data_IF_785171926372
#
_entry.id   IF_785171926372
#
_cell.length_a   1.000
_cell.length_b   1.000
_cell.length_c   1.000
_cell.angle_alpha   90.00
_cell.angle_beta   90.00
_cell.angle_gamma   90.00
#
_symmetry.space_group_name_H-M   'P 1'
#
loop_
_entity.id
_entity.type
_entity.pdbx_description
1 polymer ?
#
# COMPACT_ATOMS: atom_id res chain seq x y z
N UNK A 1 -9.84 -13.48 18.62
CA UNK A 1 -9.40 -14.52 19.73
C UNK A 1 -8.74 -16.08 19.08
N UNK A 2 -9.34 -16.17 18.24
CA UNK A 2 -8.40 -17.54 17.25
C UNK A 2 -7.37 -17.66 16.50
N UNK A 3 -7.80 -15.89 15.92
CA UNK A 3 -6.40 -15.62 14.69
C UNK A 3 -5.03 -15.17 15.46
N UNK A 4 -4.69 -14.45 16.64
CA UNK A 4 -3.67 -14.01 16.98
C UNK A 4 -2.53 -15.40 17.54
N UNK A 5 -2.93 -16.31 18.32
CA UNK A 5 -2.12 -17.90 17.88
C UNK A 5 -1.84 -18.85 16.68
N UNK A 6 -2.59 -18.08 15.49
CA UNK A 6 -2.35 -19.10 13.97
C UNK A 6 -1.14 -17.75 13.48
N UNK A 7 -1.13 -16.76 13.65
CA UNK A 7 0.20 -16.14 13.18
C UNK A 7 1.23 -16.30 13.78
N UNK A 8 1.38 -16.20 15.22
CA UNK A 8 2.82 -16.70 16.30
C UNK A 8 2.95 -18.09 16.06
N UNK A 9 2.29 -19.53 15.64
CA UNK A 9 1.89 -20.47 15.36
C UNK A 9 3.28 -20.35 13.63
N UNK A 10 2.20 -20.04 12.96
CA UNK A 10 2.55 -20.25 11.55
C UNK A 10 4.22 -19.34 11.44
N UNK A 11 4.55 -18.17 11.74
CA UNK A 11 5.56 -17.92 12.31
C UNK A 11 7.05 -18.63 13.25
N UNK A 12 6.25 -19.82 13.93
CA UNK A 12 7.15 -20.74 14.17
C UNK A 12 7.74 -21.60 14.02
N UNK A 13 6.24 -22.06 13.35
CA UNK A 13 6.43 -23.57 11.88
C UNK A 13 7.59 -23.34 11.05
N UNK A 14 7.36 -21.71 10.46
CA UNK A 14 8.25 -21.09 9.60
C UNK A 14 9.70 -21.09 9.89
N UNK A 15 10.04 -20.89 10.90
CA UNK A 15 11.28 -21.11 11.67
C UNK A 15 11.84 -22.34 12.04
N UNK A 16 11.03 -23.10 12.07
CA UNK A 16 11.20 -24.55 12.22
C UNK A 16 11.51 -25.49 11.06
N UNK A 17 10.41 -25.09 9.97
CA UNK A 17 10.88 -26.43 8.91
C UNK A 17 10.50 -25.04 7.61
N UNK A 18 11.29 -24.09 7.49
CA UNK A 18 11.52 -23.23 6.21
C UNK A 18 12.49 -24.08 5.39
N UNK A 19 12.03 -24.97 4.41
CA UNK A 19 12.56 -25.04 2.91
C UNK A 19 13.30 -23.77 2.60
N UNK A 20 14.71 -23.69 2.61
CA UNK A 20 15.60 -22.70 1.70
C UNK A 20 14.78 -22.59 0.53
N UNK A 21 14.09 -21.95 0.52
CA UNK A 21 13.71 -21.49 -0.72
C UNK A 21 14.42 -20.00 -1.28
N UNK A 22 15.22 -19.99 -2.59
CA UNK A 22 15.84 -19.43 -2.84
C UNK A 22 15.65 -17.73 -2.98
N UNK A 23 16.29 -16.67 -2.64
CA UNK A 23 15.85 -15.47 -2.53
C UNK A 23 16.06 -15.20 -4.42
N UNK A 24 16.14 -15.61 -5.11
CA UNK A 24 15.68 -16.37 -6.34
C UNK A 24 14.36 -15.93 -7.16
N UNK A 25 14.12 -17.01 -6.60
CA UNK A 25 12.65 -17.35 -6.52
C UNK A 25 11.53 -16.83 -5.99
N UNK A 26 12.11 -16.40 -4.96
CA UNK A 26 11.06 -15.35 -4.31
C UNK A 26 11.46 -14.33 -5.24
N UNK A 27 11.78 -13.37 -5.86
CA UNK A 27 12.10 -12.04 -6.21
C UNK A 27 11.30 -12.60 -7.06
N UNK A 28 11.30 -13.71 -8.06
CA UNK A 28 10.95 -14.27 -9.38
C UNK A 28 9.61 -14.08 -9.43
N UNK A 29 8.72 -14.94 -8.25
CA UNK A 29 7.44 -14.55 -7.77
C UNK A 29 6.99 -13.15 -8.07
N UNK A 30 7.91 -12.37 -6.76
CA UNK A 30 6.94 -11.12 -6.82
C UNK A 30 7.40 -9.95 -8.03
N UNK A 31 7.89 -10.35 -9.19
CA UNK A 31 8.22 -9.55 -10.43
C UNK A 31 6.82 -10.01 -11.50
N UNK A 32 6.18 -11.49 -11.14
CA UNK A 32 5.75 -12.30 -11.78
C UNK A 32 4.34 -11.67 -11.40
N UNK A 33 4.05 -11.26 -9.93
CA UNK A 33 3.05 -10.73 -9.60
C UNK A 33 2.82 -9.10 -10.76
N UNK A 34 3.71 -8.36 -10.15
CA UNK A 34 3.62 -7.08 -10.54
C UNK A 34 3.74 -6.90 -12.05
N UNK A 35 4.45 -8.13 -12.98
CA UNK A 35 4.21 -8.20 -14.72
C UNK A 35 2.59 -8.50 -14.90
N UNK A 36 2.03 -9.27 -13.76
CA UNK A 36 0.46 -9.29 -13.90
C UNK A 36 -0.08 -8.11 -13.36
N UNK A 37 -0.02 -7.02 -12.66
CA UNK A 37 -0.68 -5.74 -11.96
C UNK A 37 -0.62 -4.98 -13.76
N UNK A 38 0.58 -4.97 -14.44
CA UNK A 38 0.84 -4.09 -15.39
C UNK A 38 0.08 -4.27 -16.22
N UNK A 39 -0.21 -6.05 -16.80
CA UNK A 39 -1.19 -6.55 -17.51
C UNK A 39 -2.39 -6.05 -17.62
N UNK A 40 -2.96 -6.45 -16.53
CA UNK A 40 -4.15 -6.23 -15.81
C UNK A 40 -4.49 -4.67 -16.46
N UNK A 41 -4.00 -3.77 -15.58
CA UNK A 41 -3.82 -2.25 -16.04
C UNK A 41 -3.95 -1.74 -17.90
N UNK A 42 -3.35 -2.49 -18.50
CA UNK A 42 -3.06 -2.65 -20.09
C UNK A 42 -4.62 -2.90 -20.62
N UNK A 43 -4.74 -4.23 -20.24
CA UNK A 43 -6.25 -4.57 -20.25
C UNK A 43 -7.95 -3.84 -20.25
N UNK A 44 -7.77 -3.35 -18.62
CA UNK A 44 -8.63 -2.57 -18.43
C UNK A 44 -8.42 -1.75 -19.12
N UNK A 45 -7.52 -0.55 -19.32
CA UNK A 45 -7.24 0.77 -20.38
C UNK A 45 -7.77 0.13 -21.56
N UNK A 46 -7.73 -0.93 -22.70
CA UNK A 46 -8.65 -1.08 -23.77
C UNK A 46 -9.53 -1.12 -23.79
N UNK A 47 -10.50 -2.09 -22.62
CA UNK A 47 -11.81 -2.26 -22.30
C UNK A 47 -12.31 -0.77 -22.43
N UNK A 48 -11.63 0.18 -21.48
CA UNK A 48 -12.34 1.50 -21.44
C UNK A 48 -12.44 2.09 -22.65
N UNK A 49 -11.43 2.07 -23.40
CA UNK A 49 -10.68 2.55 -24.77
C UNK A 49 -12.33 1.97 -26.00
N UNK A 50 -12.69 1.04 -25.84
CA UNK A 50 -13.58 0.41 -26.37
C UNK A 50 -14.63 0.87 -26.11
N UNK A 51 -15.03 0.96 -24.73
CA UNK A 51 -16.52 1.18 -24.14
C UNK A 51 -16.80 3.07 -24.94
N UNK A 52 -15.71 3.72 -25.11
CA UNK A 52 -15.79 4.84 -25.00
C UNK A 52 -15.88 5.66 -26.69
N UNK A 53 -15.66 4.64 -26.96
CA UNK A 53 -15.29 4.89 -28.82
C UNK A 53 -16.71 4.08 -29.62
N UNK A 54 -17.81 3.60 -28.85
CA UNK A 54 -18.62 2.55 -28.68
C UNK A 54 -18.06 2.02 -30.26
N UNK A 55 -16.61 1.20 -30.26
CA UNK A 55 -16.07 0.18 -31.02
C UNK A 55 -16.82 -0.84 -31.10
N UNK A 56 -17.26 -1.77 -32.04
CA UNK A 56 -17.22 -2.86 -32.18
C UNK A 56 -16.11 -4.10 -31.75
N UNK A 57 -15.30 -4.06 -31.07
CA UNK A 57 -14.47 -4.64 -30.45
C UNK A 57 -15.00 -6.05 -29.99
N UNK A 58 -13.96 -7.24 -29.95
CA UNK A 58 -14.22 -8.45 -29.15
C UNK A 58 -13.93 -7.87 -27.47
N UNK A 59 -15.22 -7.55 -27.10
CA UNK A 59 -14.77 -7.08 -25.20
C UNK A 59 -15.21 -8.44 -24.50
N UNK A 60 -15.89 -9.13 -25.28
CA UNK A 60 -16.20 -10.76 -24.47
C UNK A 60 -14.56 -11.28 -24.28
N UNK A 61 -13.61 -11.53 -24.97
CA UNK A 61 -12.10 -12.01 -24.98
C UNK A 61 -11.84 -11.04 -24.06
N UNK A 62 -11.90 -9.78 -24.19
CA UNK A 62 -10.95 -8.72 -23.66
C UNK A 62 -11.05 -8.94 -21.83
N UNK A 63 -12.74 -9.19 -21.48
CA UNK A 63 -13.19 -9.58 -20.22
C UNK A 63 -12.42 -10.78 -19.89
N UNK A 64 -12.99 -11.69 -20.86
CA UNK A 64 -12.09 -13.32 -20.36
C UNK A 64 -11.09 -13.14 -19.89
N UNK A 65 -9.79 -12.48 -20.61
CA UNK A 65 -8.14 -12.39 -20.31
C UNK A 65 -8.20 -11.09 -18.92
N UNK A 66 -9.18 -10.48 -18.82
CA UNK A 66 -8.92 -9.71 -17.20
C UNK A 66 -9.56 -10.61 -16.52
N UNK A 67 -10.10 -11.40 -16.23
CA UNK A 67 -10.86 -12.78 -15.64
C UNK A 67 -9.62 -12.85 -15.05
N UNK A 68 -9.09 -13.92 -15.89
CA UNK A 68 -7.53 -14.76 -15.65
C UNK A 68 -6.87 -14.36 -15.59
N UNK A 69 -6.51 -12.99 -15.63
CA UNK A 69 -5.13 -12.48 -15.36
C UNK A 69 -5.42 -12.20 -13.80
N UNK A 70 -6.96 -11.36 -13.66
CA UNK A 70 -7.11 -11.19 -12.06
C UNK A 70 -7.12 -12.84 -11.44
N UNK A 71 -7.23 -13.47 -11.63
CA UNK A 71 -7.46 -15.16 -11.24
C UNK A 71 -5.95 -15.49 -11.03
N UNK A 72 -5.04 -15.34 -11.70
CA UNK A 72 -3.56 -15.62 -11.49
C UNK A 72 -2.57 -14.93 -10.48
N UNK A 73 -3.04 -13.59 -10.59
CA UNK A 73 -2.64 -12.57 -9.67
C UNK A 73 -2.86 -12.69 -8.32
N UNK A 74 -4.46 -13.10 -8.10
CA UNK A 74 -4.82 -13.34 -6.48
C UNK A 74 -4.49 -14.65 -6.01
N UNK A 75 -4.02 -15.85 -6.73
CA UNK A 75 -3.34 -16.58 -6.34
C UNK A 75 -2.06 -16.65 -6.07
N UNK A 76 -1.10 -15.39 -6.11
CA UNK A 76 -0.11 -14.83 -5.84
C UNK A 76 0.12 -14.33 -4.53
N UNK A 77 -1.16 -13.35 -4.42
CA UNK A 77 -1.05 -12.76 -3.52
C UNK A 77 -0.46 -12.79 -2.19
N UNK A 78 -1.02 -13.52 -1.47
CA UNK A 78 -0.46 -13.84 -0.36
C UNK A 78 0.90 -14.43 0.23
N UNK A 79 1.15 -14.92 -0.87
CA UNK A 79 2.84 -15.35 -1.25
C UNK A 79 3.87 -13.96 -1.50
N UNK A 80 3.30 -13.00 -2.14
CA UNK A 80 4.03 -12.02 -2.07
C UNK A 80 4.02 -10.75 -1.40
N UNK A 81 2.97 -11.04 -0.40
CA UNK A 81 2.72 -10.11 0.72
C UNK A 81 3.77 -10.75 2.06
N UNK A 82 3.55 -11.67 2.00
CA UNK A 82 5.04 -12.50 2.66
C UNK A 82 6.25 -12.56 2.48
N UNK A 83 6.34 -12.30 1.24
CA UNK A 83 7.78 -12.06 0.51
C UNK A 83 8.31 -10.64 1.02
N UNK A 84 7.21 -9.98 0.53
CA UNK A 84 7.99 -8.38 0.79
C UNK A 84 8.03 -7.74 2.37
N UNK A 85 7.11 -8.88 3.00
CA UNK A 85 6.80 -8.02 4.67
C UNK A 85 8.59 -8.57 5.31
N UNK A 86 8.54 -9.91 4.77
CA UNK A 86 9.90 -10.81 5.09
C UNK A 86 11.12 -9.96 4.46
N UNK A 87 10.89 -9.31 3.66
CA UNK A 87 12.54 -8.31 3.31
C UNK A 87 12.76 -7.16 3.97
N UNK A 88 11.81 -6.42 3.80
CA UNK A 88 11.42 -5.07 4.40
C UNK A 88 12.48 -5.43 6.22
N UNK A 89 11.42 -6.38 6.55
CA UNK A 89 12.07 -6.94 8.29
C UNK A 89 12.89 -6.74 8.38
N UNK A 90 13.68 -8.17 7.29
CA UNK A 90 15.49 -8.13 7.38
C UNK A 90 15.90 -6.65 6.94
N UNK A 91 15.72 -5.87 6.28
CA UNK A 91 16.17 -4.37 5.90
C UNK A 91 16.06 -3.76 7.08
N UNK A 92 14.58 -3.66 7.77
CA UNK A 92 14.50 -2.85 9.32
C UNK A 92 15.50 -3.35 10.26
N UNK A 93 15.26 -4.35 10.68
CA UNK A 93 16.41 -5.51 11.52
C UNK A 93 18.03 -4.87 11.06
N UNK A 94 18.32 -4.87 9.99
CA UNK A 94 19.82 -4.21 9.28
C UNK A 94 20.02 -3.00 10.03
N UNK A 95 18.88 -2.31 9.34
CA UNK A 95 19.08 -0.76 10.23
C UNK A 95 19.28 -0.71 11.94
N UNK A 96 18.89 -1.63 12.50
CA UNK A 96 19.12 -1.53 14.09
C UNK A 96 17.06 -1.44 14.38
N UNK A 97 16.46 -1.66 13.56
CA UNK A 97 14.76 -0.88 14.06
C UNK A 97 14.77 -2.43 14.47
N UNK A 98 13.99 -2.30 15.39
CA UNK A 98 12.93 -3.94 16.11
C UNK A 98 11.90 -3.48 16.50
N UNK A 99 11.63 -2.51 17.58
CA UNK A 99 10.85 -2.04 18.34
C UNK A 99 10.83 -1.10 18.88
N UNK A 100 9.34 0.09 19.57
CA UNK A 100 9.35 0.96 19.68
C UNK A 100 9.94 1.17 21.22
N UNK A 101 10.32 0.35 21.75
CA UNK A 101 11.40 0.77 23.07
C UNK A 101 12.65 -0.27 23.52
N UNK A 102 13.24 -0.43 21.82
CA UNK A 102 14.66 -1.13 21.87
C UNK A 102 16.08 -0.51 22.59
N UNK A 103 15.47 0.95 23.33
CA UNK A 103 16.31 1.56 23.51
C UNK A 103 16.69 1.71 25.34
N UNK A 104 15.31 1.08 25.82
CA UNK A 104 14.77 0.76 27.36
C UNK A 104 15.01 -0.63 27.32
N UNK A 105 14.46 -1.61 26.76
CA UNK A 105 14.69 -3.29 26.54
C UNK A 105 15.69 -3.34 25.52
N UNK A 106 16.49 -4.38 25.49
CA UNK A 106 17.80 -4.62 24.39
C UNK A 106 17.50 -6.13 23.98
N UNK A 107 15.96 -6.05 23.73
CA UNK A 107 15.22 -7.29 22.96
C UNK A 107 14.99 -7.09 21.61
N UNK A 108 15.67 -7.92 20.83
CA UNK A 108 15.68 -7.77 19.17
C UNK A 108 14.64 -8.63 18.80
N UNK A 109 12.91 -8.18 19.13
CA UNK A 109 11.89 -8.40 18.95
C UNK A 109 11.68 -7.54 17.91
N UNK A 110 11.01 -7.23 16.51
CA UNK A 110 10.48 -6.68 15.44
C UNK A 110 9.19 -6.49 15.92
N UNK A 111 9.03 -5.45 16.44
CA UNK A 111 6.92 -5.16 16.87
C UNK A 111 6.93 -3.56 16.36
N UNK A 112 6.11 -3.09 15.97
CA UNK A 112 4.70 -4.22 15.71
C UNK A 112 5.04 -4.78 14.46
N UNK A 113 4.29 -5.88 14.37
CA UNK A 113 4.33 -7.31 13.43
C UNK A 113 4.21 -6.38 11.86
N UNK A 114 5.05 -6.85 11.47
CA UNK A 114 5.00 -6.28 9.66
C UNK A 114 3.74 -7.46 8.94
N UNK A 115 2.62 -6.94 8.76
CA UNK A 115 1.95 -7.46 8.10
C UNK A 115 0.78 -6.89 7.52
N UNK A 116 0.66 -6.89 5.51
CA UNK A 116 -0.57 -6.16 5.17
C UNK A 116 -0.60 -7.15 3.58
N UNK A 117 -2.11 -6.13 3.27
CA UNK A 117 -2.83 -7.44 2.48
C UNK A 117 -2.65 -6.43 0.96
N UNK A 118 -2.34 -7.09 0.31
CA UNK A 118 -2.68 -6.45 -1.39
C UNK A 118 -3.84 -6.59 -1.78
N UNK A 119 -4.80 -5.78 -1.64
CA UNK A 119 -6.90 -5.56 -1.86
C UNK A 119 -6.72 -4.36 -2.53
N UNK A 120 -8.23 -4.26 -2.83
CA UNK A 120 -8.82 -3.05 -3.80
C UNK A 120 -9.21 -2.20 -2.82
N UNK A 121 -8.81 -1.31 -2.64
CA UNK A 121 -9.27 -0.11 -1.69
C UNK A 121 -10.37 0.26 -1.56
N UNK A 122 -11.21 1.61 -0.91
CA UNK A 122 -12.05 2.19 -0.75
C UNK A 122 -11.56 3.66 -1.81
N UNK A 123 -12.08 4.73 -2.53
CA UNK A 123 -12.08 5.85 -2.52
C UNK A 123 -12.75 6.89 -1.30
N UNK A 124 -11.47 7.30 -1.27
CA UNK A 124 -11.64 8.27 0.53
C UNK A 124 -12.46 10.17 -0.97
N UNK A 125 -13.70 10.52 -0.36
CA UNK A 125 -14.23 11.83 -0.23
C UNK A 125 -12.89 12.65 0.63
N UNK A 126 -12.58 13.76 0.58
CA UNK A 126 -11.63 14.43 1.46
C UNK A 126 -12.20 15.49 1.05
N UNK A 127 -13.04 16.27 2.55
CA UNK A 127 -13.60 17.58 2.35
C UNK A 127 -13.06 18.43 3.37
N UNK A 128 -12.24 19.61 2.14
CA UNK A 128 -11.48 20.94 2.94
C UNK A 128 -12.54 22.03 3.38
N UNK A 129 -12.00 23.46 4.34
CA UNK A 129 -12.60 24.48 3.98
C UNK A 129 -12.02 25.34 2.73
N UNK A 130 -12.64 26.26 2.17
CA UNK A 130 -11.92 26.68 1.14
C UNK A 130 -10.96 27.78 1.27
N UNK A 131 -11.00 28.06 2.85
CA UNK A 131 -9.94 29.36 3.06
C UNK A 131 -8.68 28.71 4.14
N UNK A 132 -8.56 27.64 4.55
CA UNK A 132 -7.31 27.13 4.97
C UNK A 132 -7.08 25.31 4.05
N UNK A 133 -5.92 25.28 4.17
CA UNK A 133 -5.76 23.57 3.87
C UNK A 133 -5.68 22.54 4.88
N UNK A 134 -6.86 22.08 4.91
CA UNK A 134 -7.22 21.08 6.23
C UNK A 134 -7.94 20.41 5.91
N UNK A 135 -7.80 18.95 6.41
CA UNK A 135 -8.84 17.87 5.94
C UNK A 135 -10.00 18.55 7.14
N UNK A 136 -11.50 18.46 6.63
CA UNK A 136 -12.37 18.86 8.23
C UNK A 136 -13.21 17.45 8.08
N UNK A 137 -13.02 16.79 7.14
CA UNK A 137 -13.63 14.50 7.40
C UNK A 137 -13.30 14.26 6.08
N UNK A 138 -13.25 13.30 6.30
CA UNK A 138 -12.64 12.13 5.51
C UNK A 138 -13.92 10.84 5.31
N UNK A 139 -14.82 10.63 4.54
CA UNK A 139 -15.57 9.34 4.15
C UNK A 139 -15.35 8.59 3.04
N UNK A 140 -15.01 7.17 3.80
CA UNK A 140 -14.92 6.36 2.72
C UNK A 140 -16.14 5.80 1.77
N UNK A 141 -15.70 5.67 0.19
CA UNK A 141 -16.57 5.85 -0.59
C UNK A 141 -16.55 4.13 -1.21
N UNK A 142 -17.25 3.66 -1.98
CA UNK A 142 -17.09 2.15 -3.14
C UNK A 142 -15.97 2.46 -3.68
N UNK A 143 -15.70 0.78 -3.66
CA UNK A 143 -14.37 0.82 -4.87
C UNK A 143 -14.39 0.87 -6.20
N UNK A 144 -15.42 0.89 -6.69
CA UNK A 144 -16.32 0.61 -8.13
C UNK A 144 -16.76 1.94 -8.66
N UNK A 145 -15.91 3.23 -8.62
CA UNK A 145 -16.80 4.27 -8.84
C UNK A 145 -16.07 5.00 -10.24
N UNK A 146 -17.37 4.83 -10.99
CA UNK A 146 -16.65 5.92 -12.27
C UNK A 146 -15.77 7.02 -12.56
N UNK A 147 -15.30 7.75 -13.07
CA UNK A 147 -14.73 9.16 -12.39
C UNK A 147 -15.98 10.14 -12.65
N UNK A 148 -16.71 9.91 -13.59
CA UNK A 148 -18.54 10.91 -13.49
C UNK A 148 -19.38 10.90 -12.43
N UNK A 149 -18.98 9.61 -11.60
CA UNK A 149 -19.69 9.47 -10.18
C UNK A 149 -18.59 10.27 -9.32
N UNK A 150 -17.75 9.86 -9.61
CA UNK A 150 -16.33 10.86 -8.25
C UNK A 150 -16.91 12.17 -8.49
N UNK A 151 -16.63 12.42 -10.13
CA UNK A 151 -16.86 14.11 -9.98
C UNK A 151 -18.39 14.53 -9.53
N UNK A 152 -18.95 13.89 -9.74
CA UNK A 152 -21.13 14.17 -9.18
C UNK A 152 -21.43 13.91 -7.97
N UNK A 153 -20.10 13.16 -7.17
CA UNK A 153 -20.29 13.37 -5.66
C UNK A 153 -19.24 14.58 -5.31
N UNK A 154 -17.84 14.58 -6.07
CA UNK A 154 -17.77 16.36 -5.63
C UNK A 154 -18.40 17.53 -5.72
N UNK A 155 -19.18 17.75 -6.92
CA UNK A 155 -19.81 18.98 -7.03
C UNK A 155 -21.31 18.86 -6.62
N UNK A 156 -21.72 17.71 -5.90
CA UNK A 156 -22.75 17.46 -4.89
C UNK A 156 -21.92 18.18 -3.68
N UNK A 157 -21.08 18.00 -3.01
CA UNK A 157 -20.60 18.12 -1.63
C UNK A 157 -19.92 19.80 -1.78
N UNK A 158 -19.57 20.47 -2.97
CA UNK A 158 -19.05 21.17 -3.37
C UNK A 158 -20.12 22.98 -3.03
N UNK A 159 -21.13 22.21 -3.36
CA UNK A 159 -22.28 23.09 -3.34
C UNK A 159 -22.77 23.36 -1.65
N UNK A 160 -22.04 22.60 -0.38
CA UNK A 160 -22.74 22.92 0.65
C UNK A 160 -21.01 24.20 1.16
N UNK A 161 -20.55 24.46 -0.03
CA UNK A 161 -19.66 26.09 0.53
C UNK A 161 -18.29 25.31 1.03
N UNK A 162 -17.73 23.51 0.94
CA UNK A 162 -16.88 23.41 1.13
C UNK A 162 -16.07 23.01 -0.32
N UNK A 163 -14.78 22.76 0.04
CA UNK A 163 -13.93 21.87 -0.80
C UNK A 163 -14.22 20.75 -0.78
N UNK A 164 -14.16 19.52 -2.43
CA UNK A 164 -13.86 18.33 -1.97
C UNK A 164 -13.24 17.49 -3.05
N UNK A 165 -12.77 16.60 -2.68
CA UNK A 165 -11.66 15.54 -3.71
C UNK A 165 -11.95 14.21 -3.49
N UNK A 166 -12.10 13.42 -4.31
CA UNK A 166 -12.19 11.92 -4.37
C UNK A 166 -10.87 11.30 -4.62
N UNK A 167 -10.74 10.92 -3.90
CA UNK A 167 -8.97 10.29 -4.01
C UNK A 167 -9.03 8.85 -4.16
N UNK A 168 -7.87 7.95 -4.70
CA UNK A 168 -7.55 6.74 -4.16
C UNK A 168 -6.87 6.80 -3.51
N UNK A 169 -6.63 5.28 -2.69
CA UNK A 169 -5.98 5.66 -1.07
C UNK A 169 -5.26 4.61 -1.76
N UNK A 170 -3.83 4.86 -1.48
CA UNK A 170 -2.70 3.90 -1.80
C UNK A 170 -2.40 2.83 -0.28
N UNK A 171 -2.51 3.50 0.27
CA UNK A 171 -2.52 2.61 2.05
C UNK A 171 -3.73 3.09 2.81
N UNK A 172 -4.03 1.71 3.74
CA UNK A 172 -5.07 2.16 4.90
C UNK A 172 -4.26 1.32 6.17
N UNK A 173 -3.43 2.40 7.31
CA UNK A 173 -3.03 1.95 8.19
C UNK A 173 -3.89 1.85 10.04
N UNK A 174 -4.73 0.14 9.21
CA UNK A 174 -5.17 -0.07 9.90
C UNK A 174 -3.66 -1.44 10.37
N UNK A 175 -4.50 -2.40 11.13
CA UNK A 175 -3.75 -4.10 11.32
C UNK A 175 -4.98 -4.95 10.99
N UNK A 176 -4.46 -5.86 9.88
CA UNK A 176 -2.93 -5.29 9.08
C UNK A 176 -3.33 -4.44 8.00
N UNK A 177 -2.09 -3.82 7.88
CA UNK A 177 -2.19 -2.96 6.60
C UNK A 177 -2.77 -2.96 5.63
N UNK A 178 -3.06 -2.52 4.34
CA UNK A 178 -3.61 -2.84 3.41
C UNK A 178 -3.12 -1.72 2.21
N UNK A 179 -2.48 -2.62 1.53
CA UNK A 179 -2.18 -1.51 0.39
C UNK A 179 -2.83 -1.77 -0.78
N UNK A 180 -2.74 -1.26 -2.02
CA UNK A 180 -3.46 -1.29 -3.14
C UNK A 180 -2.89 -2.32 -3.75
N UNK A 181 -3.87 -3.43 -4.75
CA UNK A 181 -3.31 -4.42 -5.74
C UNK A 181 -3.14 -3.56 -6.88
N UNK A 182 -3.21 -2.67 -7.18
CA UNK A 182 -2.89 -1.80 -8.37
C UNK A 182 -1.59 -1.19 -8.57
N UNK A 183 -0.84 -1.51 -7.35
CA UNK A 183 0.42 -0.21 -7.39
C UNK A 183 1.74 -0.74 -8.36
N UNK A 184 2.57 -0.08 -8.72
CA UNK A 184 3.87 -0.66 -8.76
C UNK A 184 4.71 -1.05 -7.35
N UNK A 185 5.56 -1.95 -7.84
CA UNK A 185 6.51 -2.80 -6.43
C UNK A 185 6.74 -1.74 -5.71
N UNK A 186 7.96 -0.56 -6.34
CA UNK A 186 8.13 0.20 -5.58
C UNK A 186 7.18 1.15 -4.55
N UNK A 187 6.08 1.36 -5.26
CA UNK A 187 4.92 1.99 -4.57
C UNK A 187 4.60 1.09 -3.48
N UNK A 188 4.61 0.27 -3.51
CA UNK A 188 3.84 -0.95 -2.56
C UNK A 188 4.46 -1.18 -1.55
N UNK A 189 6.23 -1.41 -1.93
CA UNK A 189 7.07 -1.66 -0.60
C UNK A 189 6.83 0.05 0.52
N UNK A 190 7.25 1.07 -0.38
CA UNK A 190 6.97 2.14 0.01
C UNK A 190 5.90 2.66 1.19
N UNK A 191 4.59 1.92 0.63
CA UNK A 191 3.15 2.29 1.71
C UNK A 191 3.04 1.30 2.46
N UNK A 192 4.29 0.22 2.12
CA UNK A 192 3.58 -0.80 3.14
C UNK A 192 4.81 -0.41 4.74
N UNK A 193 6.14 0.29 4.27
CA UNK A 193 6.38 0.86 5.68
C UNK A 193 5.94 1.84 5.68
N UNK A 194 5.83 2.92 4.99
CA UNK A 194 4.75 4.33 5.53
C UNK A 194 3.90 3.78 6.82
N UNK A 195 2.82 3.08 6.65
CA UNK A 195 1.91 2.65 7.07
C UNK A 195 2.21 1.90 8.69
N UNK A 196 3.37 0.61 8.26
CA UNK A 196 3.99 0.19 9.64
C UNK A 196 4.76 1.45 10.34
N UNK A 197 5.42 1.82 10.20
CA UNK A 197 6.19 2.97 10.78
C UNK A 197 5.14 4.19 11.49
N UNK A 198 3.59 4.28 11.14
CA UNK A 198 2.98 4.89 11.40
C UNK A 198 2.04 4.32 12.72
N UNK A 199 2.06 2.58 12.64
CA UNK A 199 1.89 1.87 13.99
C UNK A 199 3.25 1.55 14.58
N UNK A 200 4.31 1.64 14.17
CA UNK A 200 5.02 2.04 15.58
C UNK A 200 5.45 3.21 15.87
N UNK A 201 5.17 4.09 15.73
CA UNK A 201 5.26 5.58 15.86
C UNK A 201 3.86 5.90 17.31
N UNK A 202 3.09 4.89 16.67
CA UNK A 202 1.65 4.88 17.92
C UNK A 202 2.60 4.77 19.37
N UNK A 203 3.15 3.94 19.24
CA UNK A 203 3.93 4.07 20.50
C UNK A 203 5.37 4.86 20.83
N UNK A 204 4.70 5.45 20.17
CA UNK A 204 6.53 6.59 20.53
C UNK A 204 5.59 7.72 20.75
N UNK A 205 6.21 9.08 21.70
CA UNK A 205 5.35 10.06 22.01
C UNK A 205 4.98 11.23 20.33
N UNK A 206 5.33 11.07 19.45
CA UNK A 206 4.98 11.72 18.53
C UNK A 206 4.03 11.11 17.64
N UNK A 207 3.83 9.80 17.22
CA UNK A 207 2.83 9.00 17.10
C UNK A 207 1.45 9.05 17.65
N UNK A 208 1.98 8.75 18.94
CA UNK A 208 0.68 8.87 19.88
C UNK A 208 -0.12 10.04 20.36
N UNK A 209 0.91 11.25 19.93
CA UNK A 209 -0.13 12.82 19.83
C UNK A 209 -0.82 12.79 18.53
N UNK A 210 0.12 12.41 17.49
CA UNK A 210 -1.37 11.98 16.00
C UNK A 210 -2.23 11.46 16.11
N UNK A 211 -2.32 9.77 16.81
CA UNK A 211 -3.09 9.25 17.90
C UNK A 211 -4.56 10.13 18.02
N UNK A 212 -3.91 11.57 18.67
CA UNK A 212 -5.02 11.99 19.50
C UNK A 212 -5.81 13.08 18.25
N UNK A 213 -4.88 13.53 17.51
CA UNK A 213 -5.29 14.21 16.59
C UNK A 213 -6.34 13.77 15.65
N UNK A 214 -6.07 12.46 15.51
CA UNK A 214 -7.36 11.14 14.42
C UNK A 214 -7.99 11.29 14.92
N UNK A 215 -8.19 10.81 16.31
CA UNK A 215 -9.45 10.33 17.05
C UNK A 215 -10.59 11.76 17.44
N UNK A 216 -9.48 13.06 17.55
CA UNK A 216 -10.15 14.10 17.57
C UNK A 216 -10.01 14.53 19.13
N UNK A 217 -9.53 14.34 19.80
CA UNK A 217 -9.61 14.78 21.20
C UNK A 217 -8.44 15.71 21.61
N UNK A 218 -6.96 16.08 20.89
CA UNK A 218 -6.61 16.67 20.85
C UNK A 218 -6.03 17.36 19.49
N UNK A 219 -6.79 17.99 18.58
CA UNK A 219 -6.35 18.45 17.29
C UNK A 219 -5.09 19.47 17.38
N UNK A 220 -4.15 18.97 16.41
CA UNK A 220 -2.68 19.43 16.37
C UNK A 220 -2.44 19.10 14.66
N UNK A 221 -2.89 20.28 13.83
CA UNK A 221 -2.77 19.55 12.52
C UNK A 221 -0.65 20.09 12.49
N UNK A 222 -0.06 20.37 12.84
CA UNK A 222 1.83 20.79 13.03
C UNK A 222 2.17 19.05 13.67
N UNK A 223 1.46 18.03 14.53
CA UNK A 223 2.06 16.99 14.62
C UNK A 223 1.64 16.23 13.52
N UNK A 224 0.04 16.20 13.08
CA UNK A 224 0.15 15.70 11.19
C UNK A 224 0.95 15.66 10.81
N UNK A 225 1.55 16.91 10.33
CA UNK A 225 2.13 17.16 9.57
C UNK A 225 4.02 16.44 9.58
N UNK A 226 4.14 16.57 10.95
CA UNK A 226 5.28 16.00 11.26
C UNK A 226 5.17 14.49 10.87
N UNK A 227 4.33 14.01 11.73
CA UNK A 227 4.79 12.59 11.61
C UNK A 227 4.10 12.19 10.04
N UNK A 228 3.29 12.60 9.44
CA UNK A 228 3.09 12.17 7.61
C UNK A 228 4.86 12.30 6.97
N UNK A 229 5.22 13.45 7.59
CA UNK A 229 6.22 13.60 7.00
C UNK A 229 8.14 12.90 7.66
N UNK A 230 7.50 12.44 8.55
CA UNK A 230 8.74 11.14 8.87
C UNK A 230 8.13 9.91 8.65
N UNK A 231 7.44 9.39 8.40
CA UNK A 231 6.80 8.21 7.70
C UNK A 231 6.83 8.19 6.44
N UNK A 232 6.55 9.43 5.57
CA UNK A 232 7.04 9.27 4.07
C UNK A 232 8.33 9.65 3.73
N UNK A 233 9.59 10.24 4.46
CA UNK A 233 11.13 10.33 4.27
C UNK A 233 11.47 8.46 4.48
N UNK A 234 11.08 8.29 5.86
CA UNK A 234 11.80 6.86 6.19
C UNK A 234 11.19 5.94 5.57
N UNK A 235 9.82 5.91 5.00
CA UNK A 235 9.19 4.65 4.09
C UNK A 235 9.92 4.72 2.69
N UNK A 236 10.65 6.01 2.18
CA UNK A 236 11.39 5.85 0.77
C UNK A 236 12.70 5.51 0.98
N UNK A 237 13.46 6.04 2.39
CA UNK A 237 14.83 5.73 2.26
C UNK A 237 14.74 4.28 2.62
N UNK A 238 13.90 3.33 3.29
CA UNK A 238 13.68 1.85 3.81
C UNK A 238 13.84 1.34 2.09
N UNK A 239 12.64 1.61 2.04
CA UNK A 239 12.04 1.49 0.59
C UNK A 239 13.51 1.01 -0.71
N UNK A 240 14.17 2.14 -0.11
CA UNK A 240 14.91 2.05 -1.81
C UNK A 240 16.12 1.26 -1.25
N UNK A 241 16.48 0.78 -0.28
CA UNK A 241 17.59 -0.04 0.44
C UNK A 241 16.85 -1.34 0.16
N UNK A 242 15.74 -1.35 0.16
CA UNK A 242 14.83 -3.15 -0.48
C UNK A 242 14.90 -3.14 -1.83
N UNK A 243 15.00 -2.39 -2.59
CA UNK A 243 14.82 -2.24 -3.80
C UNK A 243 16.11 -2.53 -4.11
N UNK A 244 17.18 -2.28 -3.59
CA UNK A 244 18.60 -2.18 -4.54
C UNK A 244 19.42 -3.79 -3.42
N UNK A 245 18.50 -4.03 -2.90
CA UNK A 245 19.07 -5.74 -2.09
C UNK A 245 18.30 -6.32 -2.70
N UNK A 246 17.11 -6.58 -3.10
CA UNK A 246 16.10 -7.61 -3.78
C UNK A 246 15.81 -7.68 -4.89
N UNK A 247 15.45 -6.16 -5.29
CA UNK A 247 14.94 -5.86 -6.74
C UNK A 247 16.02 -4.90 -7.93
N UNK A 248 17.46 -5.37 -7.98
CA UNK A 248 18.08 -4.14 -8.59
C UNK A 248 17.94 -4.25 -10.13
N UNK A 249 17.66 -5.25 -10.67
CA UNK A 249 17.16 -5.57 -12.30
C UNK A 249 15.60 -4.38 -12.39
N UNK A 250 14.93 -4.91 -11.86
CA UNK A 250 13.91 -3.72 -11.70
C UNK A 250 13.61 -2.34 -11.57
N UNK A 251 14.46 -1.81 -10.97
CA UNK A 251 14.54 -0.36 -10.62
C UNK A 251 15.17 -0.13 -12.24
N UNK A 252 16.19 -0.22 -12.89
CA UNK A 252 16.93 -0.12 -14.10
C UNK A 252 15.63 -0.44 -15.22
N UNK A 253 14.78 -1.30 -15.32
CA UNK A 253 13.58 -1.11 -16.79
C UNK A 253 12.70 -0.18 -15.90
N UNK A 254 12.91 0.60 -14.75
CA UNK A 254 11.76 1.45 -14.42
C UNK A 254 12.24 3.05 -14.86
N UNK A 255 13.74 2.72 -14.72
CA UNK A 255 14.18 4.21 -14.99
C UNK A 255 15.07 4.29 -16.88
N UNK A 256 14.46 3.30 -17.46
CA UNK A 256 14.61 3.58 -19.05
C UNK A 256 13.44 4.36 -19.18
N UNK A 257 14.23 5.70 -20.63
CA UNK A 257 13.01 6.20 -20.92
C UNK A 257 12.77 5.13 -22.25
N UNK A 258 11.36 5.10 -22.67
CA UNK A 258 10.86 4.68 -23.64
C UNK A 258 11.65 5.32 -25.00
N UNK A 259 12.72 4.77 -24.87
CA UNK A 259 12.89 5.78 -26.95
C UNK A 259 12.69 5.09 -28.28
N UNK A 260 11.48 6.10 -27.92
CA UNK A 260 10.70 5.72 -29.20
C UNK A 260 11.79 5.56 -30.72
N UNK A 261 11.67 4.68 -31.09
CA UNK A 261 12.07 4.12 -32.40
C UNK A 261 11.38 3.97 -33.41
#
# INVERSE_FOLDING_TARGET
MKWEFKTISDEAEQWLFGEHEKIDDQTDTVAEYFSLVEQIKSVESEIAAINADNKQGDLASLEAELNRLQEQRMALADKVERIIASQIKEVLAEQGIFNPVDEHIKLKVNFPPLDFKLEKLPHLLVISPRDRIESMREIALQQNLSLEEMESIEARVDKLGVSSLVVGIGGLGTYPTFVTNSASLRFTINTAIEEWLHQYLAFKPLGFLYILDLTGISRNYEIATINETLAGIVSKEIGAIVCEKYYPDYENNAHQPRDSG
#
